data_IF_865838660514
#
_entry.id   IF_865838660514
#
_cell.length_a   1.000
_cell.length_b   1.000
_cell.length_c   1.000
_cell.angle_alpha   90.00
_cell.angle_beta   90.00
_cell.angle_gamma   90.00
#
_symmetry.space_group_name_H-M   'P 1'
#
loop_
_entity.id
_entity.type
_entity.pdbx_description
1 polymer ?
#
# COMPACT_ATOMS: atom_id res chain seq x y z
N UNK A 1 -9.37 21.12 -6.19
CA UNK A 1 -10.04 19.32 -7.05
C UNK A 1 -8.74 19.19 -7.93
N UNK A 2 -8.49 17.94 -7.38
CA UNK A 2 -7.92 17.16 -8.57
C UNK A 2 -9.22 16.38 -9.61
N UNK A 3 -8.86 17.09 -10.62
CA UNK A 3 -10.14 16.42 -11.85
C UNK A 3 -9.41 15.08 -12.03
N UNK A 4 -10.54 14.00 -12.82
CA UNK A 4 -10.37 12.79 -13.22
C UNK A 4 -9.41 12.68 -14.13
N UNK A 5 -9.16 13.66 -14.90
CA UNK A 5 -7.92 13.30 -16.13
C UNK A 5 -6.31 13.75 -14.76
N UNK A 6 -5.94 14.83 -13.89
CA UNK A 6 -4.95 14.23 -12.92
C UNK A 6 -5.04 13.17 -12.15
N UNK A 7 -5.69 12.01 -12.19
CA UNK A 7 -5.68 10.87 -11.76
C UNK A 7 -5.35 9.68 -12.75
N UNK A 8 -4.92 9.98 -13.74
CA UNK A 8 -4.96 8.69 -15.05
C UNK A 8 -3.62 9.13 -15.01
N UNK A 9 -2.95 7.27 -15.19
CA UNK A 9 -1.25 7.56 -15.45
C UNK A 9 -0.98 7.40 -16.75
N UNK A 10 0.23 7.92 -16.42
CA UNK A 10 1.08 8.43 -17.88
C UNK A 10 1.25 6.94 -19.00
N UNK A 11 1.31 7.26 -20.22
CA UNK A 11 2.18 6.05 -21.04
C UNK A 11 3.51 5.94 -20.46
N UNK A 12 4.17 6.34 -19.33
CA UNK A 12 5.68 6.54 -19.49
C UNK A 12 5.75 5.99 -18.09
N UNK A 13 4.64 6.01 -17.00
CA UNK A 13 4.58 5.38 -16.26
C UNK A 13 5.03 4.17 -15.67
N UNK A 14 6.11 3.43 -14.62
CA UNK A 14 6.52 1.87 -14.96
C UNK A 14 5.26 1.66 -14.41
N UNK A 15 4.60 2.04 -13.55
CA UNK A 15 3.26 1.16 -12.43
C UNK A 15 1.99 0.96 -12.97
N UNK A 16 2.40 1.79 -14.53
CA UNK A 16 0.74 1.61 -15.02
C UNK A 16 0.05 0.29 -15.33
N UNK A 17 -0.41 -0.38 -14.64
CA UNK A 17 -1.22 -1.75 -15.08
C UNK A 17 -0.60 -2.46 -14.07
N UNK A 18 -0.13 -1.87 -13.09
CA UNK A 18 0.89 -3.07 -11.77
C UNK A 18 -0.17 -2.99 -10.49
N UNK A 19 -0.04 -4.12 -10.51
CA UNK A 19 -0.87 -4.36 -8.83
C UNK A 19 0.07 -5.37 -8.02
N UNK A 20 0.20 -4.71 -6.53
CA UNK A 20 1.09 -5.81 -5.76
C UNK A 20 0.12 -5.53 -4.98
N UNK A 21 -0.04 -7.40 -4.40
CA UNK A 21 -0.94 -7.77 -3.20
C UNK A 21 0.02 -7.73 -2.37
N UNK A 22 -0.05 -7.79 -0.90
CA UNK A 22 0.77 -7.63 0.51
C UNK A 22 0.14 -8.76 1.09
N UNK A 23 1.30 -9.87 1.49
CA UNK A 23 0.39 -10.72 2.44
C UNK A 23 1.54 -10.61 3.81
N UNK A 24 1.05 -11.37 5.08
CA UNK A 24 1.78 -11.13 6.22
C UNK A 24 0.49 -11.06 7.56
N UNK A 25 0.88 -11.80 8.49
CA UNK A 25 0.43 -11.67 9.78
C UNK A 25 0.46 -10.43 10.39
N UNK A 26 -0.49 -10.14 11.24
CA UNK A 26 -0.46 -8.97 12.67
C UNK A 26 1.47 -8.99 13.01
N UNK A 27 1.95 -7.81 13.24
CA UNK A 27 3.37 -7.95 13.91
C UNK A 27 3.97 -8.27 12.47
N UNK A 28 3.64 -8.94 11.36
CA UNK A 28 4.97 -9.26 10.58
C UNK A 28 5.89 -7.70 9.95
N UNK A 29 5.59 -6.57 10.11
CA UNK A 29 6.39 -5.44 9.41
C UNK A 29 6.07 -4.97 8.18
N UNK A 30 4.70 -5.87 7.52
CA UNK A 30 4.47 -5.25 6.36
C UNK A 30 4.62 -3.91 5.82
N UNK A 31 4.05 -3.17 6.94
CA UNK A 31 3.42 -1.60 6.52
C UNK A 31 5.02 -0.97 6.21
N UNK A 32 6.37 -1.19 6.86
CA UNK A 32 7.14 -1.02 7.09
C UNK A 32 8.26 -1.36 6.28
N UNK A 33 8.13 -2.63 5.46
CA UNK A 33 8.81 -3.04 4.44
C UNK A 33 8.11 -2.31 3.19
N UNK A 34 7.21 -2.20 2.93
CA UNK A 34 6.49 -1.52 1.75
C UNK A 34 6.32 0.11 1.68
N UNK A 35 6.57 0.67 2.91
CA UNK A 35 7.15 2.13 2.76
C UNK A 35 8.74 2.32 2.46
N UNK A 36 9.36 1.60 3.22
CA UNK A 36 11.06 1.10 2.88
C UNK A 36 11.22 1.28 0.98
N UNK A 37 10.12 -0.09 0.99
CA UNK A 37 10.65 -0.50 -0.75
C UNK A 37 9.92 0.19 -1.72
N UNK A 38 8.84 0.52 -1.48
CA UNK A 38 8.44 1.49 -2.73
C UNK A 38 8.08 2.92 -2.34
N UNK A 39 8.17 3.56 -1.62
CA UNK A 39 8.69 4.67 -1.12
C UNK A 39 9.61 5.46 -2.83
N UNK A 40 8.37 6.40 -3.47
CA UNK A 40 8.75 7.15 -4.76
C UNK A 40 8.43 5.83 -5.67
N UNK A 41 7.72 4.93 -6.01
CA UNK A 41 7.87 4.38 -7.03
C UNK A 41 6.28 4.55 -7.64
N UNK A 42 5.76 5.30 -7.02
CA UNK A 42 4.22 6.38 -7.89
C UNK A 42 3.11 5.30 -7.46
N UNK A 43 3.35 4.04 -6.78
CA UNK A 43 2.08 3.20 -6.28
C UNK A 43 1.53 3.47 -5.19
N UNK A 44 0.32 3.52 -5.47
CA UNK A 44 -1.04 3.57 -4.58
C UNK A 44 -1.22 2.87 -3.43
N UNK A 45 -1.31 2.94 -2.38
CA UNK A 45 -1.54 2.14 -1.68
C UNK A 45 -3.04 2.33 -1.15
N UNK A 46 -3.47 1.16 -0.94
CA UNK A 46 -4.61 0.70 -0.89
C UNK A 46 -4.74 -0.27 0.43
N UNK A 47 -4.91 0.68 1.38
CA UNK A 47 -5.40 0.12 3.22
C UNK A 47 -6.53 0.53 3.22
N UNK A 48 -7.04 -0.35 4.23
CA UNK A 48 -8.45 -0.02 5.04
C UNK A 48 -8.23 -0.01 6.62
N UNK A 49 -7.34 -0.47 6.94
CA UNK A 49 -6.53 -0.06 8.08
C UNK A 49 -6.51 1.07 8.67
N UNK A 50 -5.70 1.86 7.30
CA UNK A 50 -5.28 3.51 8.06
C UNK A 50 -6.38 4.09 8.42
N UNK A 51 -7.49 3.63 7.39
CA UNK A 51 -8.69 4.58 7.25
C UNK A 51 -9.59 4.33 8.33
N UNK A 52 -9.78 3.07 8.95
CA UNK A 52 -10.10 2.56 10.42
C UNK A 52 -9.59 3.26 11.37
N UNK A 53 -8.39 3.05 11.57
CA UNK A 53 -7.79 3.88 12.53
C UNK A 53 -7.56 4.86 13.05
N UNK A 54 -7.78 5.40 11.80
CA UNK A 54 -8.26 7.44 11.92
C UNK A 54 -10.02 7.45 12.37
N UNK A 55 -10.47 6.66 11.63
CA UNK A 55 -12.38 6.79 12.52
C UNK A 55 -12.26 6.39 13.73
N UNK A 56 -11.29 5.52 14.66
CA UNK A 56 -11.25 5.09 15.57
C UNK A 56 -10.37 6.29 16.55
N UNK A 57 -9.85 6.92 16.39
CA UNK A 57 -9.00 7.92 17.00
C UNK A 57 -9.98 9.38 16.34
N UNK A 58 -10.95 9.51 15.83
CA UNK A 58 -11.62 10.79 15.66
C UNK A 58 -13.21 10.33 16.34
N UNK A 59 -13.37 9.05 16.63
CA UNK A 59 -14.45 8.65 17.38
C UNK A 59 -14.28 8.48 19.40
N UNK A 60 -12.85 8.79 19.28
CA UNK A 60 -12.41 8.69 20.83
C UNK A 60 -11.97 7.16 21.65
N UNK A 61 -12.07 6.86 20.58
CA UNK A 61 -12.05 4.81 20.91
C UNK A 61 -10.83 4.50 21.36
N UNK A 62 -10.65 3.20 22.22
CA UNK A 62 -9.48 2.60 22.52
C UNK A 62 -8.40 2.00 20.94
N UNK A 63 -7.67 2.63 21.10
CA UNK A 63 -6.63 1.67 19.82
C UNK A 63 -6.30 0.49 20.59
N UNK A 64 -5.87 0.09 21.74
CA UNK A 64 -6.33 -1.72 22.24
C UNK A 64 -6.67 -1.85 21.82
N UNK A 65 -7.11 -2.76 21.62
CA UNK A 65 -8.24 -4.38 21.13
C UNK A 65 -8.30 -5.37 22.55
N UNK A 66 -7.33 -5.39 23.05
CA UNK A 66 -7.37 -5.98 24.71
C UNK A 66 -7.98 -5.81 25.55
N UNK A 67 -8.55 -4.48 25.79
CA UNK A 67 -9.04 -3.94 26.85
C UNK A 67 -10.39 -4.07 27.09
N UNK A 68 -11.29 -4.45 28.31
CA UNK A 68 -12.82 -4.96 28.35
C UNK A 68 -13.09 -3.25 27.73
N UNK A 69 -12.31 -2.18 27.56
CA UNK A 69 -13.16 -0.90 26.83
C UNK A 69 -13.59 -1.38 25.10
N UNK A 70 -12.53 -1.93 24.60
CA UNK A 70 -12.72 -2.16 23.28
C UNK A 70 -13.61 -3.24 22.99
N UNK A 71 -14.01 -3.97 23.75
CA UNK A 71 -14.79 -4.97 24.02
C UNK A 71 -16.25 -4.61 24.05
N UNK A 72 -16.62 -3.59 24.80
CA UNK A 72 -17.64 -2.94 24.70
C UNK A 72 -18.27 -1.92 23.81
N UNK A 73 -17.36 -1.72 22.68
CA UNK A 73 -16.98 -0.79 22.16
C UNK A 73 -17.41 -1.63 20.19
N UNK A 74 -17.38 -2.54 20.64
CA UNK A 74 -16.96 -3.87 19.46
C UNK A 74 -18.33 -3.60 18.25
N UNK A 75 -18.96 -3.55 18.67
CA UNK A 75 -20.29 -2.96 17.54
C UNK A 75 -20.24 -1.64 16.85
N UNK A 76 -20.16 -0.70 17.72
CA UNK A 76 -19.62 0.78 17.10
C UNK A 76 -18.37 0.63 16.14
N UNK A 77 -17.13 0.04 16.57
CA UNK A 77 -15.88 -0.34 15.76
C UNK A 77 -16.44 -1.17 14.40
N UNK A 78 -17.26 -2.14 14.38
CA UNK A 78 -17.62 -3.20 13.18
C UNK A 78 -18.11 -1.77 12.41
N UNK A 79 -18.94 -1.19 13.17
CA UNK A 79 -19.85 0.34 12.05
C UNK A 79 -18.71 1.09 11.10
N UNK A 80 -17.52 1.43 11.89
CA UNK A 80 -16.51 2.05 11.29
C UNK A 80 -15.50 1.20 10.33
N UNK A 81 -15.18 -0.37 10.65
CA UNK A 81 -14.65 -1.09 10.19
C UNK A 81 -15.33 -0.89 8.67
N UNK A 82 -16.50 -1.10 8.11
CA UNK A 82 -16.83 -1.74 7.40
C UNK A 82 -17.07 0.11 6.25
N UNK A 83 -17.30 0.93 6.94
CA UNK A 83 -17.37 2.49 6.63
C UNK A 83 -16.20 2.61 6.43
N UNK A 84 -14.86 2.33 6.31
CA UNK A 84 -13.36 2.42 6.14
C UNK A 84 -13.39 1.26 4.98
N UNK A 85 -13.98 0.54 4.96
CA UNK A 85 -14.06 -0.37 4.15
C UNK A 85 -14.17 0.24 2.85
N UNK A 86 -15.85 0.47 2.32
CA UNK A 86 -16.40 1.39 1.96
C UNK A 86 -15.92 2.35 0.89
N UNK A 87 -14.99 3.60 1.43
CA UNK A 87 -13.92 4.29 1.41
C UNK A 87 -13.14 3.52 0.90
N UNK A 88 -12.36 2.99 1.46
CA UNK A 88 -11.03 2.34 0.62
C UNK A 88 -11.81 1.53 -1.01
N UNK A 89 -12.49 0.86 -0.93
CA UNK A 89 -13.09 0.17 -2.17
C UNK A 89 -13.54 0.99 -3.30
N UNK A 90 -14.15 2.34 -3.13
CA UNK A 90 -13.66 3.74 -3.91
C UNK A 90 -12.73 4.14 -4.27
N UNK A 91 -11.71 3.92 -3.43
CA UNK A 91 -10.53 4.92 -3.84
C UNK A 91 -9.63 3.57 -4.71
N UNK A 92 -10.32 2.42 -4.81
CA UNK A 92 -9.16 1.39 -5.37
C UNK A 92 -9.72 1.80 -6.53
N UNK A 93 -11.40 1.69 -6.79
CA UNK A 93 -12.34 1.61 -8.05
C UNK A 93 -12.02 2.70 -8.80
N UNK A 94 -11.91 3.95 -8.32
CA UNK A 94 -10.94 5.46 -9.05
C UNK A 94 -9.74 5.24 -9.23
N UNK A 95 -8.59 4.60 -8.51
CA UNK A 95 -7.45 4.00 -8.85
C UNK A 95 -7.52 3.14 -10.12
N UNK A 96 -8.36 2.39 -10.37
CA UNK A 96 -8.12 1.66 -11.42
C UNK A 96 -8.91 2.32 -12.52
N UNK A 97 -9.78 2.71 -12.26
CA UNK A 97 -10.15 3.49 -13.70
C UNK A 97 -9.00 4.64 -14.17
N UNK A 98 -8.02 4.75 -13.66
CA UNK A 98 -7.12 5.58 -13.85
C UNK A 98 -5.95 4.71 -14.39
N UNK A 99 -6.27 3.13 -14.21
CA UNK A 99 -4.90 2.39 -14.95
C UNK A 99 -3.68 2.53 -13.71
N UNK A 100 -3.90 2.89 -12.57
CA UNK A 100 -2.68 3.51 -11.28
C UNK A 100 -2.12 2.69 -10.86
N UNK A 101 -0.80 2.62 -10.86
CA UNK A 101 -0.42 1.12 -10.32
C UNK A 101 -0.63 1.11 -8.63
N UNK A 102 -0.89 0.33 -8.33
CA UNK A 102 -1.29 -0.23 -6.71
C UNK A 102 -0.50 -1.04 -5.75
N UNK A 103 -0.54 -0.94 -4.58
CA UNK A 103 -0.08 -1.59 -3.34
C UNK A 103 -1.93 -2.17 -2.72
N UNK A 104 -2.12 -3.20 -2.88
CA UNK A 104 -3.13 -3.62 -2.41
C UNK A 104 -2.62 -4.77 -0.73
N UNK A 105 -2.82 -3.81 0.01
CA UNK A 105 -2.39 -4.09 2.08
C UNK A 105 -3.88 -5.35 1.87
N UNK A 106 -3.03 -6.12 2.74
CA UNK A 106 -4.14 -7.18 3.39
C UNK A 106 -3.41 -7.97 4.32
N UNK A 107 -3.50 -9.12 4.94
CA UNK A 107 -3.53 -9.52 6.13
C UNK A 107 -2.15 -10.95 5.11
N UNK A 108 -3.45 -11.48 4.22
CA UNK A 108 -3.01 -13.03 3.39
C UNK A 108 -3.76 -14.13 3.68
N UNK A 109 -4.58 -14.22 5.15
CA UNK A 109 -5.81 -14.85 5.72
C UNK A 109 -6.05 -15.40 4.91
N UNK A 110 -6.96 -14.68 3.75
CA UNK A 110 -8.02 -15.32 3.14
C UNK A 110 -7.40 -15.24 1.42
N UNK A 111 -7.20 -16.63 1.14
CA UNK A 111 -6.13 -16.68 0.17
C UNK A 111 -7.70 -16.31 -0.99
N UNK A 112 -9.11 -17.06 -0.70
CA UNK A 112 -9.62 -17.44 -2.33
C UNK A 112 -10.28 -15.63 -2.63
N UNK A 113 -10.28 -14.56 -1.53
CA UNK A 113 -10.44 -12.99 -1.84
C UNK A 113 -9.18 -12.74 -2.65
N UNK A 114 -7.90 -13.01 -2.17
CA UNK A 114 -7.04 -11.95 -2.89
C UNK A 114 -6.91 -12.62 -4.29
N UNK A 115 -6.97 -14.18 -4.45
CA UNK A 115 -7.19 -14.64 -5.98
C UNK A 115 -7.92 -13.97 -6.88
N UNK A 116 -9.34 -14.11 -6.04
CA UNK A 116 -10.61 -13.31 -6.91
C UNK A 116 -9.94 -12.09 -7.62
N UNK A 117 -9.97 -11.37 -6.51
CA UNK A 117 -8.87 -9.63 -6.90
C UNK A 117 -7.89 -9.63 -8.06
N UNK A 118 -7.08 -10.55 -7.75
CA UNK A 118 -5.76 -10.81 -8.62
C UNK A 118 -6.48 -11.32 -10.10
N UNK A 119 -7.57 -12.30 -10.00
CA UNK A 119 -7.84 -12.57 -11.37
C UNK A 119 -9.00 -11.48 -12.18
N UNK A 120 -9.50 -10.97 -11.11
CA UNK A 120 -10.48 -9.84 -11.44
C UNK A 120 -9.55 -8.19 -12.02
N UNK A 121 -8.45 -7.98 -11.66
CA UNK A 121 -7.56 -7.35 -11.76
C UNK A 121 -6.61 -7.63 -13.23
N UNK A 122 -6.37 -8.40 -13.71
CA UNK A 122 -5.88 -9.59 -14.99
C UNK A 122 -7.09 -8.87 -15.76
N UNK A 123 -8.01 -9.36 -15.76
CA UNK A 123 -9.16 -9.05 -16.64
C UNK A 123 -9.50 -7.55 -17.51
N UNK A 124 -9.16 -6.56 -16.25
CA UNK A 124 -9.04 -5.47 -16.80
C UNK A 124 -7.48 -4.83 -17.19
N UNK A 125 -7.02 -5.69 -17.17
CA UNK A 125 -5.62 -5.31 -17.85
C UNK A 125 -3.99 -5.36 -16.67
N UNK A 126 -4.13 -5.46 -15.37
CA UNK A 126 -3.42 -5.55 -14.70
C UNK A 126 -2.59 -7.10 -14.86
N UNK A 127 -0.98 -6.45 -14.61
CA UNK A 127 -0.31 -7.20 -14.11
C UNK A 127 -0.03 -7.76 -12.22
N UNK A 128 -0.56 -8.97 -11.89
CA UNK A 128 -0.52 -8.96 -10.63
C UNK A 128 0.67 -9.73 -9.95
N UNK A 129 1.30 -8.79 -8.89
CA UNK A 129 2.67 -9.89 -8.17
C UNK A 129 2.12 -9.73 -7.02
N UNK A 130 2.89 -10.51 -5.76
CA UNK A 130 2.65 -10.03 -4.41
C UNK A 130 4.08 -10.16 -3.51
N UNK A 131 3.50 -10.03 -2.77
CA UNK A 131 4.94 -9.36 -1.50
C UNK A 131 4.60 -9.74 -0.48
N UNK A 132 5.49 -11.14 -0.11
CA UNK A 132 5.18 -11.77 1.19
C UNK A 132 6.17 -11.93 2.67
N UNK A 133 5.40 -10.97 3.23
CA UNK A 133 6.39 -10.88 4.69
C UNK A 133 6.10 -11.91 5.28
N UNK A 134 7.49 -12.87 5.48
CA UNK A 134 7.70 -14.06 6.52
C UNK A 134 7.68 -13.08 7.81
N UNK A 135 7.70 -13.70 8.70
CA UNK A 135 8.44 -13.73 11.01
C UNK A 135 7.88 -14.93 10.50
N UNK A 136 8.88 -15.54 12.09
CA UNK A 136 8.66 -16.41 12.99
C UNK A 136 7.08 -15.75 13.49
N UNK A 137 6.66 -16.78 14.44
CA UNK A 137 5.33 -16.81 15.22
C UNK A 137 5.86 -15.54 16.41
N UNK A 138 7.21 -15.87 17.29
CA UNK A 138 7.89 -15.06 17.95
C UNK A 138 7.76 -14.10 18.15
N UNK A 139 8.34 -13.70 16.53
CA UNK A 139 8.54 -12.09 16.39
C UNK A 139 7.30 -11.33 15.92
N UNK A 140 6.62 -11.67 15.07
CA UNK A 140 5.21 -11.45 15.24
C UNK A 140 4.20 -10.60 16.00
N UNK A 141 4.43 -12.01 17.10
CA UNK A 141 3.62 -11.71 18.92
C UNK A 141 4.42 -10.76 19.83
N UNK A 142 6.07 -10.75 19.74
CA UNK A 142 6.29 -9.53 20.27
C UNK A 142 5.96 -8.21 19.71
N UNK A 143 6.33 -8.08 18.71
CA UNK A 143 5.87 -6.61 17.63
C UNK A 143 4.04 -6.59 18.18
N UNK A 144 3.64 -7.05 17.82
CA UNK A 144 2.08 -6.81 18.04
C UNK A 144 1.83 -6.46 19.44
N UNK A 145 2.78 -6.87 20.65
CA UNK A 145 2.61 -6.68 21.91
C UNK A 145 2.58 -4.51 21.64
N UNK A 146 3.53 -4.70 21.14
CA UNK A 146 4.08 -3.28 21.54
C UNK A 146 3.84 -2.42 20.67
N UNK A 147 2.52 -2.56 19.35
CA UNK A 147 1.95 -1.92 18.65
C UNK A 147 0.53 -1.01 19.36
N UNK A 148 0.49 0.35 19.52
CA UNK A 148 -0.48 1.17 20.00
C UNK A 148 -1.83 0.44 19.58
N UNK A 149 -2.02 -0.35 18.26
CA UNK A 149 -3.28 -1.26 17.58
C UNK A 149 -3.02 -2.17 17.90
N UNK A 150 -3.15 -2.75 19.30
CA UNK A 150 -2.51 -4.65 19.16
C UNK A 150 -3.69 -4.95 19.34
N UNK A 151 -3.87 -6.48 19.22
CA UNK A 151 -4.56 -7.05 19.27
C UNK A 151 -4.50 -8.66 20.05
N UNK A 152 -5.56 -9.81 20.18
CA UNK A 152 -5.13 -10.28 21.24
C UNK A 152 -4.48 -11.18 20.91
N UNK A 153 -3.63 -12.12 21.24
CA UNK A 153 -2.23 -13.26 21.04
C UNK A 153 -3.35 -13.95 20.04
N UNK A 154 -4.00 -14.91 20.53
CA UNK A 154 -5.03 -15.52 20.24
C UNK A 154 -5.60 -15.37 18.96
N UNK A 155 -5.70 -13.88 18.67
CA UNK A 155 -6.21 -13.72 17.30
C UNK A 155 -5.01 -13.15 16.21
N UNK A 156 -3.85 -12.97 16.72
CA UNK A 156 -2.45 -12.60 15.99
C UNK A 156 -2.10 -14.12 15.41
N UNK A 157 -1.77 -15.02 16.19
CA UNK A 157 -1.62 -16.47 16.28
C UNK A 157 -2.16 -17.42 15.37
N UNK A 158 -3.83 -17.34 15.27
CA UNK A 158 -4.67 -17.63 14.61
C UNK A 158 -4.38 -16.99 13.11
N UNK A 159 -4.45 -15.75 13.10
CA UNK A 159 -4.24 -15.24 11.73
C UNK A 159 -2.56 -15.54 10.93
N UNK A 160 -1.85 -15.52 12.18
CA UNK A 160 -0.42 -16.44 11.63
C UNK A 160 -0.75 -17.42 10.88
N UNK A 161 -0.93 -18.85 11.68
CA UNK A 161 -1.71 -19.89 11.05
C UNK A 161 -2.15 -19.70 9.87
N UNK A 162 -2.82 -18.90 9.54
CA UNK A 162 -3.68 -18.85 8.11
C UNK A 162 -2.75 -18.35 7.25
N UNK A 163 -2.07 -17.12 7.42
CA UNK A 163 -1.64 -16.65 6.20
C UNK A 163 -0.07 -17.40 5.91
N UNK A 164 0.67 -18.27 6.86
CA UNK A 164 1.54 -19.56 6.93
C UNK A 164 0.69 -20.66 6.22
N UNK A 165 -0.39 -20.97 6.25
CA UNK A 165 -0.70 -22.22 5.44
C UNK A 165 -1.27 -21.80 3.85
N UNK A 166 -1.62 -20.60 3.39
CA UNK A 166 -1.22 -20.20 2.34
C UNK A 166 -0.12 -19.90 1.37
N UNK A 167 0.97 -20.03 1.81
CA UNK A 167 2.29 -19.44 1.38
C UNK A 167 2.44 -20.26 0.17
N UNK A 168 2.27 -21.67 -0.08
CA UNK A 168 2.16 -22.36 -0.93
C UNK A 168 0.97 -21.98 -2.28
N UNK A 169 0.18 -21.46 -1.74
CA UNK A 169 -0.98 -21.53 -3.01
C UNK A 169 -0.91 -19.80 -3.26
N UNK A 170 -0.09 -18.66 -2.59
CA UNK A 170 -0.03 -17.79 -3.24
C UNK A 170 1.47 -18.17 -4.38
N UNK A 171 2.26 -18.78 -3.87
CA UNK A 171 3.40 -18.71 -4.79
C UNK A 171 3.14 -19.88 -6.09
N UNK A 172 2.33 -20.59 -5.98
CA UNK A 172 1.52 -21.35 -6.96
C UNK A 172 0.72 -20.74 -8.08
N UNK A 173 -0.19 -19.31 -7.10
CA UNK A 173 -1.14 -18.21 -8.09
C UNK A 173 -0.15 -17.54 -8.98
N UNK A 174 0.59 -16.75 -7.91
CA UNK A 174 1.41 -15.62 -8.56
C UNK A 174 2.92 -16.40 -9.28
N UNK A 175 3.16 -16.94 -8.91
CA UNK A 175 4.48 -17.74 -9.73
C UNK A 175 5.91 -16.96 -9.73
N UNK A 176 6.38 -16.67 -10.73
CA UNK A 176 7.59 -15.98 -10.70
C UNK A 176 7.48 -14.22 -10.29
N UNK A 177 5.80 -13.75 -10.23
CA UNK A 177 5.64 -12.49 -9.22
C UNK A 177 5.41 -12.50 -7.74
N UNK A 178 5.89 -13.44 -7.35
CA UNK A 178 5.84 -13.20 -5.77
C UNK A 178 7.36 -12.94 -5.34
N UNK A 179 7.67 -12.31 -4.48
CA UNK A 179 8.48 -11.95 -3.92
C UNK A 179 8.62 -12.20 -2.32
N UNK A 180 9.40 -13.03 -1.83
CA UNK A 180 8.86 -13.00 -0.16
C UNK A 180 10.12 -12.21 0.39
N UNK A 181 9.76 -11.94 1.57
CA UNK A 181 10.75 -11.21 2.18
C UNK A 181 11.02 -11.82 3.83
N UNK A 182 12.01 -12.41 4.38
CA UNK A 182 12.10 -12.28 5.44
C UNK A 182 12.25 -11.44 6.76
N UNK A 183 11.60 -10.90 7.64
CA UNK A 183 11.87 -10.16 8.42
C UNK A 183 11.75 -10.33 10.35
N UNK A 184 12.35 -11.68 9.89
CA UNK A 184 12.50 -12.21 11.42
C UNK A 184 13.62 -11.15 12.08
N UNK A 185 14.72 -10.60 11.65
CA UNK A 185 15.91 -10.11 11.85
C UNK A 185 16.47 -8.55 11.74
N UNK A 186 15.26 -7.81 10.97
CA UNK A 186 15.34 -6.57 10.24
C UNK A 186 15.38 -5.56 11.46
N UNK A 187 16.49 -5.31 11.43
CA UNK A 187 16.81 -3.70 12.22
C UNK A 187 16.49 -2.69 11.24
N UNK A 188 16.16 -1.44 11.97
CA UNK A 188 15.57 -0.13 11.07
C UNK A 188 17.05 0.64 10.17
N UNK A 189 17.90 -0.07 10.32
CA UNK A 189 19.31 -0.13 9.70
C UNK A 189 19.43 -1.14 8.36
N UNK A 190 19.10 -2.10 8.21
CA UNK A 190 19.37 -3.12 7.33
C UNK A 190 19.10 -3.11 6.10
N UNK A 191 19.91 -1.87 5.67
CA UNK A 191 19.68 -1.27 3.98
C UNK A 191 20.34 -2.21 2.98
N UNK A 192 20.68 -3.02 3.40
CA UNK A 192 21.29 -4.14 2.49
C UNK A 192 19.62 -4.97 2.25
N UNK A 193 19.03 -5.50 2.69
CA UNK A 193 17.86 -6.00 2.70
C UNK A 193 16.80 -5.28 1.93
N UNK A 194 16.49 -4.15 2.37
CA UNK A 194 16.10 -2.99 1.59
C UNK A 194 15.91 -3.07 0.57
N UNK A 195 17.34 -2.22 0.19
CA UNK A 195 18.18 -2.23 -1.08
C UNK A 195 17.55 -4.06 -2.02
N UNK A 196 18.16 -4.85 -1.71
CA UNK A 196 17.76 -6.17 -2.26
C UNK A 196 16.10 -6.27 -2.50
N UNK A 197 15.03 -6.09 -1.81
CA UNK A 197 13.64 -6.03 -1.66
C UNK A 197 13.35 -5.05 -3.05
N UNK A 198 13.85 -3.74 -2.91
CA UNK A 198 13.63 -2.81 -3.91
C UNK A 198 14.32 -3.13 -5.20
N UNK A 199 14.97 -3.33 -5.12
CA UNK A 199 16.05 -3.86 -6.71
C UNK A 199 14.56 -4.84 -7.31
N UNK A 200 14.19 -6.09 -6.60
CA UNK A 200 13.20 -6.87 -6.83
C UNK A 200 11.99 -6.22 -7.41
N UNK A 201 11.46 -5.63 -6.52
CA UNK A 201 9.81 -4.86 -6.89
C UNK A 201 10.17 -3.55 -7.74
N UNK A 202 11.08 -3.33 -8.26
CA UNK A 202 12.21 -2.52 -9.25
C UNK A 202 11.66 -2.97 -10.33
N UNK A 203 12.46 -4.44 -10.24
CA UNK A 203 12.50 -5.29 -11.64
C UNK A 203 11.37 -5.65 -11.90
N UNK A 204 10.41 -6.09 -11.10
CA UNK A 204 9.02 -6.35 -11.73
C UNK A 204 8.31 -5.04 -12.00
N UNK A 205 8.44 -4.10 -11.60
CA UNK A 205 7.91 -2.86 -12.59
C UNK A 205 8.33 -2.16 -13.64
N UNK A 206 9.45 -2.42 -14.06
CA UNK A 206 9.94 -2.32 -15.37
C UNK A 206 9.50 -3.42 -16.51
N UNK A 207 9.14 -4.73 -16.33
CA UNK A 207 8.66 -5.28 -16.45
C UNK A 207 7.59 -4.73 -17.58
N UNK A 208 8.15 -5.00 -18.82
CA UNK A 208 7.03 -4.58 -20.28
C UNK A 208 5.07 -4.92 -19.62
N UNK A 209 4.51 -4.43 -19.82
CA UNK A 209 3.13 -5.25 -19.61
C UNK A 209 2.23 -6.01 -20.79
N UNK A 210 2.40 -6.64 -20.76
CA UNK A 210 2.89 -8.07 -21.05
C UNK A 210 0.92 -8.65 -21.45
N UNK A 211 -0.34 -7.92 -20.72
CA UNK A 211 -1.56 -8.33 -20.91
C UNK A 211 -2.36 -7.78 -21.87
N UNK A 212 -2.50 -8.36 -22.79
CA UNK A 212 -3.25 -8.02 -24.45
C UNK A 212 -4.51 -6.89 -24.00
N UNK A 213 -5.13 -6.78 -22.80
CA UNK A 213 -6.24 -5.89 -22.36
C UNK A 213 -5.38 -4.77 -22.41
N UNK A 214 -4.31 -4.48 -21.19
CA UNK A 214 -3.52 -3.57 -21.28
C UNK A 214 -2.80 -2.80 -22.56
N UNK A 215 -2.28 -3.65 -23.19
CA UNK A 215 -1.46 -3.60 -24.68
C UNK A 215 -2.41 -2.86 -25.67
N UNK A 216 -3.88 -3.10 -25.59
CA UNK A 216 -4.77 -2.74 -26.47
C UNK A 216 -5.38 -1.04 -25.83
N UNK A 217 -5.60 -1.55 -24.50
CA UNK A 217 -5.63 0.57 -24.10
C UNK A 217 -4.39 1.33 -23.95
N UNK A 218 -3.32 1.11 -24.09
CA UNK A 218 -2.10 1.81 -24.71
C UNK A 218 -1.79 2.14 -25.61
N UNK A 219 -2.16 1.02 -26.92
CA UNK A 219 -2.19 1.27 -27.99
C UNK A 219 -3.65 2.32 -28.73
N UNK A 220 -4.56 2.59 -28.02
CA UNK A 220 -5.70 3.17 -28.25
C UNK A 220 -5.39 4.43 -27.71
N UNK A 221 -4.52 4.88 -26.52
CA UNK A 221 -4.01 6.03 -26.16
C UNK A 221 -3.15 6.66 -26.39
N UNK A 222 -2.11 5.91 -27.43
CA UNK A 222 -1.20 6.56 -28.63
C UNK A 222 -2.09 6.94 -29.44
N UNK A 223 -3.26 6.27 -30.01
CA UNK A 223 -3.82 6.93 -31.02
C UNK A 223 -4.51 8.56 -31.11
N UNK A 224 -5.31 8.17 -29.56
CA UNK A 224 -5.76 9.09 -29.08
C UNK A 224 -5.16 10.80 -29.00
N UNK A 225 -3.48 10.72 -28.52
CA UNK A 225 -3.15 11.18 -28.28
C UNK A 225 -1.63 11.76 -29.61
N UNK A 226 -2.22 10.93 -30.47
CA UNK A 226 -0.95 11.50 -32.05
C UNK A 226 0.40 11.03 -31.68
N UNK A 227 0.50 9.63 -30.55
CA UNK A 227 2.00 9.09 -30.57
C UNK A 227 2.36 8.25 -30.79
N UNK A 228 3.21 8.34 -32.24
CA UNK A 228 3.34 7.25 -33.10
C UNK A 228 4.66 6.44 -32.65
N UNK A 229 5.27 6.74 -31.78
CA UNK A 229 6.46 5.78 -31.07
C UNK A 229 6.26 5.55 -29.23
N UNK A 230 6.02 4.38 -29.18
CA UNK A 230 6.13 3.48 -28.14
C UNK A 230 6.77 4.40 -26.59
N UNK A 231 6.10 4.74 -25.78
CA UNK A 231 6.86 5.59 -24.99
C UNK A 231 7.49 4.87 -24.15
N UNK A 232 8.90 5.68 -23.76
CA UNK A 232 9.69 5.14 -22.76
C UNK A 232 9.35 5.31 -21.09
N UNK A 233 9.69 4.02 -21.07
CA UNK A 233 9.14 3.94 -19.25
C UNK A 233 10.25 5.00 -18.88
N UNK A 234 10.04 5.83 -17.69
CA UNK A 234 10.56 6.71 -16.59
C UNK A 234 11.13 5.92 -15.71
N UNK A 235 12.33 6.60 -15.42
CA UNK A 235 12.94 5.46 -14.06
C UNK A 235 12.26 5.33 -12.98
N UNK A 236 12.29 4.21 -12.35
CA UNK A 236 11.46 4.38 -10.59
C UNK A 236 12.49 4.86 -9.94
N UNK A 237 12.24 6.14 -9.07
CA UNK A 237 13.42 6.47 -8.26
C UNK A 237 14.20 5.68 -7.03
N UNK A 238 14.63 6.40 -6.29
CA UNK A 238 16.01 5.13 -5.87
C UNK A 238 15.12 5.46 -4.30
N UNK A 239 15.62 4.23 -3.48
CA UNK A 239 15.41 4.28 -2.49
C UNK A 239 16.06 4.86 -1.65
N UNK A 240 15.66 5.90 -0.80
CA UNK A 240 17.08 6.83 0.28
C UNK A 240 16.14 8.36 0.02
N UNK A 241 15.62 8.89 -0.36
CA UNK A 241 15.61 10.30 -0.54
C UNK A 241 13.92 10.48 0.38
N UNK A 242 13.56 10.86 1.73
CA UNK A 242 12.09 11.72 1.83
C UNK A 242 12.48 12.84 0.95
N UNK A 243 12.31 12.52 -0.23
CA UNK A 243 11.08 13.16 -1.16
C UNK A 243 9.97 13.46 -0.85
N UNK A 244 9.52 13.86 0.12
CA UNK A 244 8.01 14.66 0.19
C UNK A 244 8.24 15.73 -0.39
N UNK A 245 7.73 15.32 -1.98
CA UNK A 245 7.84 16.48 -3.29
C UNK A 245 6.77 17.23 -2.94
N UNK A 246 7.67 18.66 -3.04
CA UNK A 246 7.03 19.89 -2.26
C UNK A 246 6.40 20.31 -3.92
N UNK A 247 4.79 19.67 -4.11
CA UNK A 247 3.85 20.20 -4.88
C UNK A 247 3.75 22.03 -4.85
N UNK A 248 4.83 22.26 -5.12
CA UNK A 248 4.75 24.47 -5.13
C UNK A 248 3.08 24.07 -5.75
N UNK A 249 2.46 24.59 -4.79
CA UNK A 249 0.85 24.94 -4.81
C UNK A 249 1.21 26.38 -5.76
N UNK A 250 0.57 26.96 -6.66
CA UNK A 250 0.78 28.16 -7.41
C UNK A 250 -0.09 29.03 -6.47
N UNK A 251 0.13 30.01 -5.28
CA UNK A 251 -0.74 31.35 -5.50
C UNK A 251 -0.98 31.35 -3.77
N UNK A 252 0.14 31.37 -3.24
CA UNK A 252 -0.01 31.37 -1.89
C UNK A 252 0.85 33.18 -1.67
N UNK A 253 -0.02 33.81 -1.95
CA UNK A 253 0.40 35.33 -1.68
C UNK A 253 0.27 35.47 -0.45
N UNK A 254 1.47 36.42 -0.09
CA UNK A 254 2.11 36.15 2.03
C UNK A 254 1.17 37.06 2.49
N UNK A 255 0.58 36.72 3.71
CA UNK A 255 0.44 37.03 4.76
C UNK A 255 1.32 37.78 5.88
N UNK A 256 1.71 38.52 5.92
CA UNK A 256 3.17 38.97 6.80
C UNK A 256 2.05 39.60 7.79
N UNK A 257 1.97 39.08 8.53
CA UNK A 257 1.47 39.33 10.12
C UNK A 257 2.96 39.80 10.60
N UNK A 258 2.82 41.21 10.76
CA UNK A 258 3.26 42.18 11.90
C UNK A 258 3.10 41.66 13.60
N UNK A 259 3.49 41.28 14.31
CA UNK A 259 3.53 41.22 15.55
C UNK A 259 4.31 41.89 16.12
N UNK A 260 3.86 43.24 16.43
CA UNK A 260 5.01 44.26 17.19
C UNK A 260 4.71 43.44 18.64
N UNK A 261 6.01 42.98 19.22
CA UNK A 261 6.31 43.08 20.91
C UNK A 261 6.67 44.58 21.13
N UNK A 262 5.98 44.71 22.03
CA UNK A 262 6.09 45.90 23.22
C UNK A 262 6.54 45.06 24.28
N UNK A 263 8.11 45.51 24.47
CA UNK A 263 8.19 45.62 25.78
C UNK A 263 8.21 46.34 27.08
N UNK A 264 7.81 45.77 28.43
CA UNK A 264 7.76 46.95 29.66
C UNK A 264 9.05 47.37 29.79
N UNK A 265 9.54 48.73 29.80
CA UNK A 265 10.28 48.98 31.05
C UNK A 265 9.99 49.27 32.24
N UNK A 266 10.99 49.16 33.24
CA UNK A 266 11.26 49.09 34.62
C UNK A 266 10.68 48.21 35.68
#
# INVERSE_FOLDING_TARGET
MKTYLDLQEGLQDPHIFKAFFLAGGPGSGKSFVVRKTTGGSGLRIINSDDIFEKYLKDAGFDMDMRTAKAEREFDAREVLRKRAGDVTKKRRDNYVEGRIGLIIDGTGKDYDKIAKQSIELKQIGYETYMVFVNTSVDVALARNAERERSVPESVATKSWKQVQSNMGKFSQHFRGNMVIVDNNDIKEDDGMLFNSVFKQIKGLLKKPVKNPTAKAWIENEMKLRGITKAPTLRNVGGSGGTGAGRVKLPGSAGFKTKMGRKRPKT
#
